data_IF_435395673678
#
_entry.id   IF_435395673678
#
_cell.length_a   1.000
_cell.length_b   1.000
_cell.length_c   1.000
_cell.angle_alpha   90.00
_cell.angle_beta   90.00
_cell.angle_gamma   90.00
#
_symmetry.space_group_name_H-M   'P 1'
#
loop_
_entity.id
_entity.type
_entity.pdbx_description
1 polymer ?
#
# COMPACT_ATOMS: atom_id res chain seq x y z
N UNK A 1 2.62 -21.36 -34.83
CA UNK A 1 3.37 -19.92 -35.21
C UNK A 1 2.38 -18.81 -35.00
N UNK A 2 1.00 -19.20 -35.58
CA UNK A 2 -0.31 -17.59 -35.67
C UNK A 2 -0.32 -16.82 -34.58
N UNK A 3 -0.83 -18.10 -33.33
CA UNK A 3 -1.19 -17.53 -31.78
C UNK A 3 0.40 -16.70 -30.97
N UNK A 4 1.75 -17.00 -31.64
CA UNK A 4 2.60 -16.23 -30.98
C UNK A 4 2.44 -15.21 -31.36
N UNK A 5 2.35 -14.64 -32.65
CA UNK A 5 2.50 -13.50 -33.55
C UNK A 5 1.04 -12.86 -32.95
N UNK A 6 0.05 -13.10 -32.82
CA UNK A 6 -0.85 -12.53 -31.89
C UNK A 6 -0.89 -11.97 -30.30
N UNK A 7 -0.34 -12.95 -29.62
CA UNK A 7 0.09 -12.70 -28.48
C UNK A 7 1.15 -11.38 -28.42
N UNK A 8 1.79 -11.50 -29.09
CA UNK A 8 3.00 -10.56 -29.48
C UNK A 8 2.52 -8.93 -29.82
N UNK A 9 1.50 -9.32 -30.99
CA UNK A 9 1.28 -8.11 -31.04
C UNK A 9 -0.18 -7.13 -30.19
N UNK A 10 -0.63 -8.48 -29.31
CA UNK A 10 -1.63 -7.52 -28.01
C UNK A 10 -0.57 -6.71 -26.47
N UNK A 11 0.62 -7.64 -26.54
CA UNK A 11 1.20 -7.40 -26.05
C UNK A 11 2.72 -6.22 -26.04
N UNK A 12 2.59 -5.92 -27.40
CA UNK A 12 3.51 -4.74 -27.91
C UNK A 12 2.50 -3.33 -27.61
N UNK A 13 1.35 -3.65 -27.71
CA UNK A 13 0.30 -2.43 -27.67
C UNK A 13 0.57 -1.64 -25.83
N UNK A 14 0.58 -2.53 -25.09
CA UNK A 14 0.64 -2.29 -23.92
C UNK A 14 2.24 -1.56 -23.98
N UNK A 15 2.99 -2.49 -24.47
CA UNK A 15 4.69 -1.70 -24.01
C UNK A 15 4.88 -0.53 -24.34
N UNK A 16 4.26 -0.04 -25.48
CA UNK A 16 4.62 1.14 -26.24
C UNK A 16 3.67 2.35 -25.48
N UNK A 17 2.11 1.76 -24.66
CA UNK A 17 1.72 2.61 -23.85
C UNK A 17 2.46 2.97 -22.82
N UNK A 18 2.83 1.78 -21.65
CA UNK A 18 3.71 2.21 -20.61
C UNK A 18 5.00 2.97 -21.29
N UNK A 19 5.62 2.42 -22.00
CA UNK A 19 7.14 3.70 -22.40
C UNK A 19 6.62 4.82 -22.87
N UNK A 20 5.25 5.42 -23.49
CA UNK A 20 4.53 6.43 -23.97
C UNK A 20 4.26 7.47 -22.49
N UNK A 21 3.85 6.70 -21.50
CA UNK A 21 3.49 7.61 -20.46
C UNK A 21 4.79 7.84 -19.62
N UNK A 22 5.47 6.77 -19.52
CA UNK A 22 6.96 7.15 -18.80
C UNK A 22 7.58 7.88 -19.73
N UNK A 23 8.16 8.20 -20.89
CA UNK A 23 8.71 9.14 -21.99
C UNK A 23 7.95 10.41 -21.68
N UNK A 24 6.48 10.65 -21.27
CA UNK A 24 5.88 11.99 -21.05
C UNK A 24 6.16 12.09 -19.65
N UNK A 25 6.14 11.35 -18.53
CA UNK A 25 6.67 12.01 -17.24
C UNK A 25 7.93 12.61 -17.37
N UNK A 26 8.52 11.49 -18.02
CA UNK A 26 10.67 12.05 -17.96
C UNK A 26 10.82 13.45 -18.74
N UNK A 27 10.00 13.48 -19.78
CA UNK A 27 10.08 14.94 -20.52
C UNK A 27 9.38 15.99 -19.59
N UNK A 28 8.19 15.51 -19.06
CA UNK A 28 7.76 16.72 -18.54
C UNK A 28 8.74 17.31 -17.57
N UNK A 29 9.09 15.90 -16.41
CA UNK A 29 10.10 16.10 -15.70
C UNK A 29 11.60 17.20 -15.60
N UNK A 30 11.87 16.60 -17.28
CA UNK A 30 12.72 17.01 -17.61
C UNK A 30 13.16 18.51 -18.28
N UNK A 31 11.82 18.82 -18.62
CA UNK A 31 11.48 20.08 -19.11
C UNK A 31 11.73 20.70 -17.89
N UNK A 32 10.80 20.83 -17.00
CA UNK A 32 10.83 20.94 -16.09
C UNK A 32 11.88 21.40 -14.92
N UNK A 33 12.59 20.58 -15.00
CA UNK A 33 14.46 20.67 -14.08
C UNK A 33 15.34 21.59 -15.26
N UNK A 34 14.81 21.90 -16.45
CA UNK A 34 15.90 22.57 -17.38
C UNK A 34 15.31 24.01 -17.37
N UNK A 35 13.68 24.22 -17.87
CA UNK A 35 13.67 25.59 -17.83
C UNK A 35 13.45 25.86 -15.96
N UNK A 36 13.45 25.40 -15.25
CA UNK A 36 13.47 25.57 -13.99
C UNK A 36 14.82 26.35 -13.41
N UNK A 37 14.69 27.31 -12.68
CA UNK A 37 15.66 28.03 -12.43
C UNK A 37 15.87 27.18 -10.90
N UNK A 38 17.23 26.67 -11.28
CA UNK A 38 18.37 26.54 -9.82
C UNK A 38 18.82 26.82 -9.33
N UNK A 39 18.12 27.29 -8.27
CA UNK A 39 18.84 28.30 -6.77
C UNK A 39 19.44 27.48 -6.11
N UNK A 40 20.75 27.44 -6.04
CA UNK A 40 21.26 26.33 -4.69
C UNK A 40 21.52 27.45 -3.68
N UNK A 41 20.20 27.64 -2.55
CA UNK A 41 20.64 28.25 -1.26
C UNK A 41 20.74 27.22 0.00
N UNK A 42 21.66 27.45 0.25
CA UNK A 42 21.77 26.16 1.51
C UNK A 42 20.64 26.14 2.22
N UNK A 43 20.07 26.89 2.44
CA UNK A 43 18.09 27.15 3.36
C UNK A 43 16.91 26.49 2.79
N UNK A 44 17.92 26.43 1.59
CA UNK A 44 16.47 25.54 0.60
C UNK A 44 16.54 24.09 0.63
N UNK A 45 18.02 23.37 0.89
CA UNK A 45 17.80 22.14 0.86
C UNK A 45 17.52 21.85 2.48
N UNK A 46 17.36 22.09 3.48
CA UNK A 46 17.24 22.07 4.99
C UNK A 46 15.80 21.40 5.02
N UNK A 47 15.32 20.15 5.73
CA UNK A 47 14.32 19.73 6.18
C UNK A 47 13.66 21.30 6.71
N UNK A 48 12.26 20.98 6.77
CA UNK A 48 11.39 22.40 6.73
C UNK A 48 10.70 22.20 8.27
N UNK A 49 11.37 23.49 9.26
CA UNK A 49 10.71 22.79 11.00
C UNK A 49 10.66 24.61 11.11
N UNK A 50 9.85 24.82 10.46
CA UNK A 50 9.61 26.53 11.01
C UNK A 50 10.53 27.48 11.58
N UNK A 51 11.44 27.31 11.37
CA UNK A 51 12.98 28.19 11.50
C UNK A 51 13.95 27.17 12.59
N UNK A 52 13.45 26.41 12.80
CA UNK A 52 14.29 25.44 13.82
C UNK A 52 15.25 24.58 12.89
N UNK A 53 16.84 24.71 13.39
CA UNK A 53 17.28 23.82 12.75
C UNK A 53 16.90 22.26 13.53
N UNK A 54 16.74 21.45 12.32
CA UNK A 54 16.84 20.08 12.41
C UNK A 54 17.34 19.21 13.11
N UNK A 55 17.00 19.07 14.91
CA UNK A 55 17.96 18.20 15.53
C UNK A 55 17.62 16.80 15.97
N UNK A 56 18.35 16.02 15.64
CA UNK A 56 17.75 14.74 15.56
C UNK A 56 18.36 13.31 14.76
N UNK A 57 18.05 12.64 15.37
CA UNK A 57 18.07 11.21 13.90
C UNK A 57 16.75 11.38 13.70
N UNK A 58 16.44 10.58 11.96
CA UNK A 58 15.42 10.40 11.11
C UNK A 58 15.20 9.10 11.57
N UNK A 59 15.29 8.40 12.57
CA UNK A 59 15.02 7.37 12.91
C UNK A 59 14.18 7.45 14.44
N UNK A 60 12.77 7.59 13.59
CA UNK A 60 11.77 7.46 15.04
C UNK A 60 11.50 6.29 14.84
N UNK A 61 10.80 5.74 16.37
CA UNK A 61 10.38 4.70 16.36
C UNK A 61 9.00 4.90 16.36
N UNK A 62 8.67 4.92 14.98
CA UNK A 62 7.23 4.06 14.54
C UNK A 62 6.46 3.18 15.24
N UNK A 63 5.02 3.47 15.33
CA UNK A 63 4.54 2.66 16.61
C UNK A 63 4.54 0.96 15.49
N UNK A 64 4.68 0.36 16.09
CA UNK A 64 4.16 -1.01 16.04
C UNK A 64 3.18 -1.68 15.36
N UNK A 65 2.08 -0.68 15.53
CA UNK A 65 0.40 -0.31 14.35
C UNK A 65 0.82 -0.80 13.30
N UNK A 66 1.72 0.13 12.84
CA UNK A 66 1.78 0.00 11.44
C UNK A 66 2.66 -1.13 11.06
N UNK A 67 3.42 -1.94 11.72
CA UNK A 67 3.85 -3.05 11.08
C UNK A 67 2.27 -4.31 11.19
N UNK A 68 1.64 -4.36 12.20
CA UNK A 68 0.54 -5.06 11.99
C UNK A 68 -0.13 -5.19 11.15
N UNK A 69 -0.77 -3.54 10.83
CA UNK A 69 -1.14 -3.31 9.37
C UNK A 69 -0.57 -3.75 8.42
N UNK A 70 0.39 -3.40 8.26
CA UNK A 70 1.49 -3.94 6.43
C UNK A 70 1.23 -5.53 6.85
N UNK A 71 1.56 -5.76 7.51
CA UNK A 71 1.84 -7.67 8.28
C UNK A 71 0.24 -8.37 8.17
N UNK A 72 -0.82 -7.81 8.16
CA UNK A 72 -2.28 -7.98 7.76
C UNK A 72 -2.21 -8.27 6.32
N UNK A 73 -1.90 -6.59 5.69
CA UNK A 73 -2.42 -6.53 4.18
C UNK A 73 -1.57 -7.49 3.24
N UNK A 74 -0.24 -8.08 4.15
CA UNK A 74 0.70 -9.06 3.11
C UNK A 74 -0.54 -10.54 3.53
N UNK A 75 -0.70 -10.79 4.19
CA UNK A 75 -1.63 -11.87 4.17
C UNK A 75 -2.93 -11.34 3.71
N UNK A 76 -3.55 -10.48 3.82
CA UNK A 76 -4.73 -10.53 3.13
C UNK A 76 -4.76 -10.60 1.04
N UNK A 77 -3.99 -10.40 1.06
CA UNK A 77 -3.52 -9.89 -0.57
C UNK A 77 -2.59 -11.87 -1.18
N UNK A 78 -2.36 -12.32 -0.67
CA UNK A 78 -2.04 -13.92 -0.75
C UNK A 78 -3.15 -14.27 -0.53
N UNK A 79 -4.18 -14.58 0.45
CA UNK A 79 -5.54 -14.87 0.72
C UNK A 79 -6.48 -14.43 -0.65
N UNK A 80 -6.55 -13.36 -1.19
CA UNK A 80 -6.87 -12.88 -2.38
C UNK A 80 -6.16 -13.29 -3.64
N UNK A 81 -4.95 -13.72 -3.49
CA UNK A 81 -4.57 -14.62 -4.97
C UNK A 81 -5.35 -15.99 -4.53
N UNK A 82 -5.61 -16.62 -3.98
CA UNK A 82 -5.93 -17.85 -3.56
C UNK A 82 -7.59 -18.11 -4.19
N UNK A 83 -8.42 -16.96 -3.44
CA UNK A 83 -9.72 -16.71 -4.38
C UNK A 83 -9.72 -16.17 -5.71
N UNK A 84 -8.77 -15.76 -5.79
CA UNK A 84 -8.74 -15.14 -7.36
C UNK A 84 -8.37 -16.30 -8.30
N UNK A 85 -7.70 -17.65 -7.94
CA UNK A 85 -7.02 -18.89 -8.68
C UNK A 85 -8.52 -19.69 -8.40
N UNK A 86 -9.26 -19.67 -7.54
CA UNK A 86 -10.65 -20.38 -7.46
C UNK A 86 -11.14 -19.80 -8.32
N UNK A 87 -11.56 -18.25 -8.48
CA UNK A 87 -12.72 -17.74 -9.31
C UNK A 87 -12.86 -17.54 -10.77
N UNK A 88 -11.22 -18.09 -11.01
CA UNK A 88 -11.23 -18.37 -12.52
C UNK A 88 -11.56 -19.69 -12.84
N UNK A 89 -11.80 -20.80 -11.89
CA UNK A 89 -12.62 -21.94 -11.93
C UNK A 89 -13.82 -22.52 -11.48
N UNK A 90 -14.41 -21.55 -10.91
CA UNK A 90 -16.01 -21.67 -10.50
C UNK A 90 -16.72 -22.93 -10.92
N UNK A 91 -16.60 -23.09 -12.30
CA UNK A 91 -17.38 -24.13 -12.72
C UNK A 91 -16.97 -25.40 -12.43
N UNK A 92 -15.38 -25.65 -12.67
CA UNK A 92 -15.21 -26.94 -12.73
C UNK A 92 -14.68 -27.06 -11.21
N UNK A 93 -14.64 -26.19 -10.33
CA UNK A 93 -14.64 -26.96 -9.03
C UNK A 93 -15.38 -26.87 -8.14
N UNK A 94 -17.40 -26.52 -9.37
CA UNK A 94 -18.75 -27.36 -8.29
C UNK A 94 -19.04 -26.47 -6.99
N UNK A 95 -19.43 -27.34 -6.58
CA UNK A 95 -20.14 -27.40 -4.94
C UNK A 95 -19.09 -27.52 -4.14
N UNK A 96 -17.96 -28.24 -4.50
CA UNK A 96 -17.14 -28.51 -3.08
C UNK A 96 -16.11 -27.20 -3.11
N UNK A 97 -15.74 -26.56 -4.46
CA UNK A 97 -14.84 -25.51 -4.32
C UNK A 97 -15.69 -24.00 -3.50
N UNK A 98 -17.40 -24.19 -3.51
CA UNK A 98 -17.62 -23.25 -3.02
C UNK A 98 -17.63 -22.67 -1.62
N UNK A 99 -17.68 -24.44 -1.39
CA UNK A 99 -17.94 -24.99 0.52
C UNK A 99 -16.45 -24.10 0.79
N UNK A 100 -15.36 -24.89 0.48
CA UNK A 100 -13.60 -24.20 0.51
C UNK A 100 -13.86 -23.09 0.29
N UNK A 101 -14.01 -22.16 -0.49
CA UNK A 101 -14.38 -20.80 -0.71
C UNK A 101 -14.79 -19.93 0.41
N UNK A 102 -15.96 -20.34 0.72
CA UNK A 102 -16.83 -19.73 1.17
C UNK A 102 -16.18 -20.11 2.84
N UNK A 103 -15.34 -21.19 3.30
CA UNK A 103 -14.83 -21.61 4.46
C UNK A 103 -13.43 -20.97 4.82
N UNK A 104 -12.60 -20.57 3.81
CA UNK A 104 -11.56 -19.97 3.73
C UNK A 104 -11.96 -18.30 3.99
N UNK A 105 -12.75 -17.59 3.47
CA UNK A 105 -13.27 -16.44 3.71
C UNK A 105 -13.73 -15.80 5.27
N UNK A 106 -14.69 -17.00 5.62
CA UNK A 106 -14.87 -17.19 6.77
C UNK A 106 -14.30 -16.85 8.32
N UNK A 107 -12.69 -17.81 7.86
CA UNK A 107 -11.58 -17.72 8.60
C UNK A 107 -10.59 -16.25 8.32
N UNK A 108 -10.94 -15.59 6.99
CA UNK A 108 -10.15 -14.34 7.18
C UNK A 108 -10.93 -13.53 7.62
N UNK A 109 -12.19 -13.43 7.70
CA UNK A 109 -13.11 -12.60 8.61
C UNK A 109 -13.18 -12.64 10.39
N UNK A 110 -12.90 -14.00 10.68
CA UNK A 110 -12.56 -14.23 12.11
C UNK A 110 -11.15 -13.25 12.10
N UNK A 111 -10.16 -13.57 11.39
CA UNK A 111 -8.46 -13.29 11.89
C UNK A 111 -9.22 -11.37 11.87
N UNK A 112 -9.51 -10.92 11.00
CA UNK A 112 -10.16 -9.47 10.71
C UNK A 112 -10.73 -9.19 12.13
N UNK A 113 -11.80 -9.63 12.46
CA UNK A 113 -12.75 -9.57 13.90
C UNK A 113 -11.93 -9.58 15.06
N UNK A 114 -11.07 -10.56 15.15
CA UNK A 114 -10.12 -10.50 16.10
C UNK A 114 -9.40 -9.39 16.60
N UNK A 115 -8.33 -8.85 15.14
CA UNK A 115 -7.52 -7.95 15.31
C UNK A 115 -8.51 -6.65 15.53
N UNK A 116 -9.63 -6.62 15.31
CA UNK A 116 -10.62 -5.22 15.50
C UNK A 116 -10.60 -5.56 16.82
N UNK A 117 -11.29 -6.62 17.71
CA UNK A 117 -11.42 -6.78 18.83
C UNK A 117 -10.35 -6.15 19.76
N UNK A 118 -8.99 -6.40 19.27
CA UNK A 118 -7.76 -6.77 20.16
C UNK A 118 -7.33 -4.87 19.64
N UNK A 119 -7.98 -3.89 19.04
CA UNK A 119 -7.42 -2.36 18.98
C UNK A 119 -6.59 -1.88 18.22
N UNK A 120 -5.92 -3.63 17.38
CA UNK A 120 -4.55 -2.93 16.84
C UNK A 120 -4.90 -1.87 15.47
N UNK A 121 -6.46 -1.84 14.95
CA UNK A 121 -6.83 -1.22 13.64
C UNK A 121 -6.96 0.66 14.82
N UNK A 122 -7.00 0.47 16.16
CA UNK A 122 -7.24 1.90 16.34
C UNK A 122 -6.30 2.82 16.42
N UNK A 123 -6.77 3.66 15.55
CA UNK A 123 -5.60 4.88 15.39
C UNK A 123 -5.69 6.18 16.37
N UNK A 124 -6.67 5.91 17.31
CA UNK A 124 -7.03 7.09 18.34
C UNK A 124 -5.55 6.92 19.64
N UNK A 125 -5.11 7.83 19.70
CA UNK A 125 -4.08 8.04 21.17
C UNK A 125 -5.41 7.38 22.18
N UNK A 126 -5.35 6.60 22.79
CA UNK A 126 -6.45 6.55 24.09
C UNK A 126 -5.41 6.74 25.57
N UNK A 127 -4.41 6.50 25.26
CA UNK A 127 -3.13 7.43 26.29
C UNK A 127 -3.69 8.64 26.88
N UNK A 128 -4.28 10.02 25.82
CA UNK A 128 -4.73 11.22 26.52
C UNK A 128 -5.87 11.27 27.74
N UNK A 129 -7.11 10.58 26.92
CA UNK A 129 -8.24 10.28 28.18
C UNK A 129 -8.04 9.79 29.93
N UNK A 130 -6.87 8.66 29.81
CA UNK A 130 -6.59 8.02 31.33
C UNK A 130 -5.81 9.30 31.96
N UNK A 131 -4.92 10.07 31.18
CA UNK A 131 -4.20 10.82 31.95
C UNK A 131 -4.71 12.40 32.07
N UNK A 132 -5.87 12.90 31.31
CA UNK A 132 -6.78 13.53 32.00
C UNK A 132 -7.54 13.46 33.13
N UNK A 133 -8.34 12.32 33.44
CA UNK A 133 -8.62 11.53 34.04
C UNK A 133 -8.29 11.39 35.36
N UNK A 134 -6.75 11.45 35.46
CA UNK A 134 -6.22 11.49 36.61
C UNK A 134 -5.56 13.18 37.00
N UNK A 135 -6.00 13.90 35.86
CA UNK A 135 -5.34 15.54 36.50
C UNK A 135 -6.55 16.37 37.18
N UNK A 136 -7.60 15.54 36.85
CA UNK A 136 -8.97 16.59 37.75
C UNK A 136 -9.22 15.69 39.25
N UNK A 137 -8.26 14.56 39.77
CA UNK A 137 -8.32 14.30 40.94
C UNK A 137 -7.36 15.17 41.73
#
# INVERSE_FOLDING_TARGET
MSDISNSLTHNWGLAIFLLGVFGLCAFMLGVSSLLGSKAWGHSKNEPFESGIVPTGTARLRLSAKFYLVAMLFVIFDVEALYLFAWAVSVRESGWAGLVEATVFIAILLAGLVYLWRVGALDWAPEGRRKRQAKLEQ
#
